data_IF_597947774215
#
_entry.id   IF_597947774215
#
_cell.length_a   1.000
_cell.length_b   1.000
_cell.length_c   1.000
_cell.angle_alpha   90.00
_cell.angle_beta   90.00
_cell.angle_gamma   90.00
#
_symmetry.space_group_name_H-M   'P 1'
#
loop_
_entity.id
_entity.type
_entity.pdbx_description
1 polymer ?
#
# COMPACT_ATOMS: atom_id res chain seq x y z
N UNK A 1 -6.86 -57.68 -22.39
CA UNK A 1 -5.38 -57.42 -22.62
C UNK A 1 -5.25 -56.06 -22.94
N UNK A 2 -4.47 -55.05 -22.12
CA UNK A 2 -4.40 -53.39 -22.12
C UNK A 2 -3.70 -52.96 -23.28
N UNK A 3 -4.47 -52.18 -24.21
CA UNK A 3 -3.81 -51.44 -25.04
C UNK A 3 -3.20 -49.71 -23.97
N UNK A 4 -2.22 -50.29 -23.96
CA UNK A 4 -1.50 -48.58 -22.98
C UNK A 4 -1.14 -47.84 -24.97
N UNK A 5 -1.62 -46.62 -24.57
CA UNK A 5 -1.80 -45.83 -26.03
C UNK A 5 -0.66 -45.22 -25.55
N UNK A 6 0.07 -44.57 -26.50
CA UNK A 6 1.29 -43.97 -26.00
C UNK A 6 0.66 -42.58 -26.82
N UNK A 7 1.51 -41.42 -26.30
CA UNK A 7 1.33 -39.97 -26.83
C UNK A 7 1.69 -39.93 -27.69
N UNK A 8 1.14 -38.90 -29.13
CA UNK A 8 2.00 -38.84 -30.82
C UNK A 8 2.92 -37.68 -30.58
N UNK A 9 3.96 -37.50 -31.28
CA UNK A 9 4.71 -36.38 -30.99
C UNK A 9 4.36 -35.10 -31.35
N UNK A 10 2.84 -35.21 -32.42
CA UNK A 10 2.11 -34.04 -32.80
C UNK A 10 1.30 -33.22 -31.57
N UNK A 11 0.66 -34.09 -31.16
CA UNK A 11 0.00 -33.97 -29.57
C UNK A 11 0.36 -33.34 -28.65
N UNK A 12 1.63 -33.59 -28.25
CA UNK A 12 2.87 -32.61 -27.28
C UNK A 12 2.77 -31.61 -27.72
N UNK A 13 3.10 -31.10 -29.55
CA UNK A 13 3.59 -30.06 -30.38
C UNK A 13 2.26 -29.16 -30.29
N UNK A 14 1.29 -29.47 -30.16
CA UNK A 14 0.05 -28.88 -30.37
C UNK A 14 -0.11 -28.31 -28.92
N UNK A 15 0.23 -29.07 -28.02
CA UNK A 15 -0.35 -28.95 -26.63
C UNK A 15 0.79 -27.69 -26.60
N UNK A 16 2.01 -27.90 -26.46
CA UNK A 16 2.99 -26.52 -26.08
C UNK A 16 2.66 -25.26 -26.67
N UNK A 17 2.34 -25.44 -27.93
CA UNK A 17 1.84 -24.17 -28.72
C UNK A 17 0.20 -23.02 -28.20
N UNK A 18 -0.60 -24.50 -28.02
CA UNK A 18 -1.64 -23.49 -27.23
C UNK A 18 -1.38 -23.18 -26.13
N UNK A 19 -0.71 -23.53 -24.93
CA UNK A 19 0.17 -22.98 -23.92
C UNK A 19 1.04 -21.46 -23.62
N UNK A 20 1.51 -21.94 -25.01
CA UNK A 20 2.35 -20.83 -25.10
C UNK A 20 1.74 -19.46 -26.01
N UNK A 21 0.67 -19.50 -26.30
CA UNK A 21 -0.35 -18.86 -26.93
C UNK A 21 -1.13 -18.45 -25.50
N UNK A 22 -1.77 -19.05 -24.86
CA UNK A 22 -2.76 -18.54 -24.39
C UNK A 22 -1.45 -18.00 -22.86
N UNK A 23 -0.71 -18.38 -22.20
CA UNK A 23 0.28 -17.87 -21.50
C UNK A 23 1.11 -16.58 -21.47
N UNK A 24 0.83 -15.76 -23.14
CA UNK A 24 1.11 -14.92 -23.53
C UNK A 24 0.36 -13.72 -22.89
N UNK A 25 -0.88 -14.15 -23.26
CA UNK A 25 -2.12 -13.15 -22.77
C UNK A 25 -2.17 -13.03 -21.25
N UNK A 26 -2.14 -14.00 -20.67
CA UNK A 26 -2.27 -13.81 -18.86
C UNK A 26 -1.29 -12.86 -18.57
N UNK A 27 0.34 -12.86 -18.54
CA UNK A 27 1.17 -12.50 -18.15
C UNK A 27 0.97 -10.58 -18.43
N UNK A 28 0.21 -10.59 -19.37
CA UNK A 28 0.37 -8.93 -19.54
C UNK A 28 -0.73 -8.30 -18.47
N UNK A 29 -1.74 -9.09 -18.01
CA UNK A 29 -2.41 -8.81 -17.49
C UNK A 29 -2.34 -8.81 -15.73
N UNK A 30 -1.51 -9.20 -15.48
CA UNK A 30 -0.68 -10.05 -14.09
C UNK A 30 0.11 -9.01 -13.46
N UNK A 31 0.66 -8.11 -14.09
CA UNK A 31 1.33 -6.70 -13.30
C UNK A 31 0.64 -5.70 -12.63
N UNK A 32 0.00 -5.50 -13.75
CA UNK A 32 -1.02 -4.19 -12.78
C UNK A 32 -2.40 -4.68 -11.88
N UNK A 33 -1.99 -5.95 -11.96
CA UNK A 33 -3.11 -6.39 -10.53
C UNK A 33 -2.88 -7.05 -9.75
N UNK A 34 -1.51 -7.23 -9.64
CA UNK A 34 -0.67 -7.04 -8.66
C UNK A 34 -0.35 -6.00 -8.05
N UNK A 35 -0.15 -5.00 -8.84
CA UNK A 35 0.20 -3.73 -8.37
C UNK A 35 -1.04 -2.98 -7.75
N UNK A 36 -1.93 -2.73 -8.02
CA UNK A 36 -3.41 -2.72 -7.35
C UNK A 36 -3.89 -3.50 -6.26
N UNK A 37 -2.93 -5.18 -6.21
CA UNK A 37 -3.66 -5.69 -4.77
C UNK A 37 -2.52 -5.24 -3.75
N UNK A 38 -1.64 -4.48 -4.29
CA UNK A 38 -0.31 -4.24 -3.33
C UNK A 38 -0.81 -2.69 -2.56
N UNK A 39 -1.17 -1.65 -3.68
CA UNK A 39 -1.84 -0.36 -3.09
C UNK A 39 -3.37 -0.95 -2.46
N UNK A 40 -4.30 -1.97 -2.61
CA UNK A 40 -4.92 -1.87 -1.75
C UNK A 40 -4.98 -2.75 -0.31
N UNK A 41 -3.54 -3.08 -0.28
CA UNK A 41 -3.32 -3.78 1.49
C UNK A 41 -2.69 -2.00 1.57
N UNK A 42 -1.65 -1.48 1.16
CA UNK A 42 -1.26 -0.24 1.91
C UNK A 42 -2.27 0.44 2.28
N UNK A 43 -3.36 0.69 1.62
CA UNK A 43 -4.58 1.22 1.51
C UNK A 43 -5.57 1.30 3.24
N UNK A 44 -5.37 -0.27 2.94
CA UNK A 44 -6.04 -1.04 4.20
C UNK A 44 -5.25 -0.60 5.70
N UNK A 45 -3.87 -0.95 5.85
CA UNK A 45 -2.53 -0.82 6.45
C UNK A 45 -2.98 0.70 7.48
N UNK A 46 -2.97 1.94 6.10
CA UNK A 46 -3.27 3.21 6.41
C UNK A 46 -4.47 3.53 7.32
N UNK A 47 -5.64 2.66 6.21
CA UNK A 47 -6.37 3.55 7.35
C UNK A 47 -6.81 2.33 9.07
N UNK A 48 -6.00 1.78 8.91
CA UNK A 48 -5.42 1.00 10.65
C UNK A 48 -5.16 1.74 11.12
N UNK A 49 -4.20 2.68 10.91
CA UNK A 49 -3.32 3.45 11.72
C UNK A 49 -4.61 4.55 12.32
N UNK A 50 -5.55 4.73 11.78
CA UNK A 50 -6.84 5.68 12.18
C UNK A 50 -7.14 4.92 13.37
N UNK A 51 -7.75 3.63 13.42
CA UNK A 51 -8.42 2.97 14.61
C UNK A 51 -7.67 3.03 15.53
N UNK A 52 -6.29 2.82 15.21
CA UNK A 52 -4.77 2.81 16.13
C UNK A 52 -4.54 3.82 17.26
N UNK A 53 -4.76 5.20 16.09
CA UNK A 53 -4.39 6.52 16.48
C UNK A 53 -5.81 6.71 17.83
N UNK A 54 -6.99 6.52 17.26
CA UNK A 54 -7.88 6.36 18.33
C UNK A 54 -7.57 5.85 19.48
N UNK A 55 -7.45 4.76 19.58
CA UNK A 55 -7.17 3.79 20.49
C UNK A 55 -6.10 4.39 21.77
N UNK A 56 -4.94 5.17 20.90
CA UNK A 56 -4.06 6.10 21.69
C UNK A 56 -4.19 6.90 21.97
N UNK A 57 -5.43 7.75 21.74
CA UNK A 57 -5.50 9.55 22.12
C UNK A 57 -6.11 8.89 23.65
N UNK A 58 -5.38 10.23 24.09
CA UNK A 58 -5.57 10.44 25.67
C UNK A 58 -5.53 11.79 25.75
N UNK A 59 -6.51 12.50 24.86
CA UNK A 59 -6.89 13.84 25.39
C UNK A 59 -6.02 14.42 23.97
N UNK A 60 -5.30 13.74 23.46
CA UNK A 60 -3.83 14.17 22.77
C UNK A 60 -3.76 13.05 22.40
N UNK A 61 -2.52 12.96 20.64
CA UNK A 61 -1.79 12.40 19.79
C UNK A 61 -0.35 12.21 20.30
N UNK A 62 -0.08 12.72 21.50
CA UNK A 62 1.05 12.84 21.43
C UNK A 62 2.03 11.31 21.27
N UNK A 63 1.96 10.25 21.86
CA UNK A 63 2.19 8.90 21.50
C UNK A 63 2.38 8.55 20.28
N UNK A 64 1.85 9.60 19.22
CA UNK A 64 2.02 9.65 17.61
C UNK A 64 3.70 9.99 17.70
N UNK A 65 4.04 9.60 16.70
CA UNK A 65 5.85 10.41 16.06
C UNK A 65 5.22 12.11 15.74
N UNK A 66 6.38 12.88 15.64
CA UNK A 66 6.35 14.09 15.42
C UNK A 66 6.35 14.44 14.69
N UNK A 67 7.79 13.73 13.48
CA UNK A 67 8.18 14.43 12.69
C UNK A 67 8.46 13.10 11.49
N UNK A 68 8.94 13.36 9.89
CA UNK A 68 8.43 11.82 9.01
C UNK A 68 9.57 11.13 8.82
N UNK A 69 9.36 10.32 8.48
CA UNK A 69 9.82 9.05 7.67
C UNK A 69 9.92 8.19 8.15
N UNK A 70 9.18 6.91 7.83
CA UNK A 70 9.33 5.23 8.69
C UNK A 70 10.48 5.51 7.82
N UNK A 71 11.42 5.38 8.19
CA UNK A 71 13.15 4.84 7.54
C UNK A 71 13.61 4.59 8.79
N UNK A 72 13.56 4.75 10.17
CA UNK A 72 13.40 4.37 11.41
C UNK A 72 12.54 3.17 11.62
N UNK A 73 11.54 2.53 12.22
CA UNK A 73 10.74 1.85 12.26
C UNK A 73 11.20 0.97 13.81
N UNK A 74 12.30 1.35 13.99
CA UNK A 74 12.85 1.26 15.54
C UNK A 74 12.25 2.35 16.65
N UNK A 75 12.61 3.36 16.02
CA UNK A 75 12.11 4.67 16.38
C UNK A 75 10.56 4.87 17.16
N UNK A 76 9.66 4.06 16.90
CA UNK A 76 8.26 3.75 17.13
C UNK A 76 7.94 3.06 18.33
N UNK A 77 7.48 3.67 19.59
CA UNK A 77 7.15 3.46 21.11
C UNK A 77 6.19 2.30 20.79
N UNK A 78 4.81 2.42 19.83
CA UNK A 78 3.53 2.00 19.99
C UNK A 78 4.38 0.54 18.65
N UNK A 79 4.17 -0.22 19.36
CA UNK A 79 3.98 -1.93 18.64
C UNK A 79 3.21 -2.71 17.82
N UNK A 80 2.00 -2.03 17.66
CA UNK A 80 0.88 -1.92 17.05
C UNK A 80 1.39 -1.32 15.84
N UNK A 81 1.93 0.35 15.92
CA UNK A 81 1.67 0.77 14.63
C UNK A 81 3.54 0.94 14.13
N UNK A 82 4.09 0.18 15.02
CA UNK A 82 5.78 -0.68 14.57
C UNK A 82 5.40 -1.26 13.03
N UNK A 83 4.13 -2.94 13.73
CA UNK A 83 3.48 -4.01 13.04
C UNK A 83 2.74 -3.33 11.67
N UNK A 84 2.02 -2.16 11.66
CA UNK A 84 1.58 -1.49 10.30
C UNK A 84 2.31 -1.06 9.37
N UNK A 85 3.40 -0.22 9.78
CA UNK A 85 4.70 -0.26 9.44
C UNK A 85 5.44 -0.48 8.73
N UNK A 86 5.93 -2.18 9.12
CA UNK A 86 6.57 -3.09 8.67
C UNK A 86 5.63 -3.90 7.43
N UNK A 87 4.37 -4.45 7.76
CA UNK A 87 3.70 -4.50 7.03
C UNK A 87 3.51 -3.78 5.64
N UNK A 88 3.37 -2.28 5.59
CA UNK A 88 3.56 -1.64 4.28
C UNK A 88 4.72 -1.47 3.76
N UNK A 89 6.06 -1.82 4.85
CA UNK A 89 7.16 -1.58 4.03
C UNK A 89 7.32 -2.84 3.12
N UNK A 90 6.63 -4.11 3.81
CA UNK A 90 6.82 -5.23 3.05
C UNK A 90 6.31 -5.37 1.54
N UNK A 91 5.02 -4.09 1.19
CA UNK A 91 4.51 -3.96 0.05
C UNK A 91 5.07 -2.47 -0.88
N UNK A 92 6.26 -2.63 -0.61
CA UNK A 92 7.19 -1.38 -1.26
C UNK A 92 6.67 0.29 -1.05
N UNK A 93 5.31 0.15 -0.25
CA UNK A 93 5.17 1.49 0.72
C UNK A 93 5.92 2.16 1.76
N UNK A 94 5.88 3.28 2.29
CA UNK A 94 6.36 3.86 3.58
C UNK A 94 5.40 4.79 3.90
N UNK A 95 5.07 3.87 5.73
CA UNK A 95 4.04 4.75 5.96
C UNK A 95 5.14 6.07 6.66
N UNK A 96 4.01 7.37 6.96
CA UNK A 96 4.56 8.54 7.01
C UNK A 96 3.14 8.81 8.43
N UNK A 97 3.63 8.84 9.71
CA UNK A 97 2.63 9.40 10.67
C UNK A 97 3.30 10.70 11.10
N UNK A 98 2.30 11.93 11.01
CA UNK A 98 3.07 13.22 11.61
C UNK A 98 1.88 13.96 12.34
N UNK A 99 2.06 14.65 13.54
CA UNK A 99 1.58 15.33 14.53
C UNK A 99 2.07 16.87 14.75
N UNK A 100 1.70 17.53 14.80
CA UNK A 100 2.08 19.27 15.33
C UNK A 100 2.48 18.96 17.11
N UNK A 101 3.89 19.34 16.91
CA UNK A 101 5.16 19.65 17.92
C UNK A 101 4.10 19.94 19.57
N UNK A 102 3.37 20.89 19.27
CA UNK A 102 2.84 21.88 20.48
C UNK A 102 0.87 21.47 20.05
N UNK A 103 0.00 21.33 21.14
CA UNK A 103 -1.06 20.82 20.54
C UNK A 103 -1.80 19.75 20.13
N UNK A 104 -0.76 18.69 20.32
CA UNK A 104 -0.72 17.61 19.37
C UNK A 104 -2.18 16.46 19.30
N UNK A 105 -3.46 17.54 19.11
CA UNK A 105 -5.07 17.18 18.81
C UNK A 105 -5.30 16.92 17.40
N UNK A 106 -4.27 17.28 16.72
CA UNK A 106 -4.05 16.53 14.87
C UNK A 106 -3.32 15.80 14.93
N UNK A 107 -3.19 14.78 13.63
CA UNK A 107 -2.67 14.03 13.02
C UNK A 107 -3.00 13.62 11.62
N UNK A 108 -1.90 13.13 10.59
CA UNK A 108 -1.69 12.99 9.57
C UNK A 108 -1.21 11.11 9.42
N UNK A 109 -1.64 10.29 8.49
CA UNK A 109 -1.39 9.19 8.42
C UNK A 109 -0.79 9.23 7.19
N UNK A 110 -0.16 8.74 6.11
CA UNK A 110 0.10 8.70 4.70
C UNK A 110 1.19 7.61 3.98
N UNK A 111 0.71 6.99 2.55
CA UNK A 111 2.42 6.49 2.03
C UNK A 111 1.22 6.31 0.68
N UNK A 112 2.80 6.34 0.24
CA UNK A 112 3.14 6.14 -1.32
C UNK A 112 2.04 5.12 -1.73
N UNK A 113 1.49 5.13 -2.61
CA UNK A 113 0.95 4.63 -3.69
C UNK A 113 1.28 4.37 -5.00
N UNK A 114 0.97 3.09 -5.70
CA UNK A 114 0.72 2.90 -7.74
C UNK A 114 -0.23 3.90 -8.00
N UNK A 115 -1.53 3.65 -7.66
CA UNK A 115 -2.28 4.13 -8.20
C UNK A 115 -2.54 5.21 -8.41
N UNK A 116 -2.66 5.35 -10.12
CA UNK A 116 -3.01 6.16 -11.20
C UNK A 116 -4.33 7.36 -10.55
N UNK A 117 -3.65 8.63 -9.85
CA UNK A 117 -4.32 9.96 -9.67
C UNK A 117 -4.26 10.62 -10.69
N UNK A 118 -5.19 11.12 -11.27
CA UNK A 118 -5.14 12.48 -12.02
C UNK A 118 -4.66 11.96 -13.29
N UNK A 119 -4.21 13.35 -14.66
CA UNK A 119 -3.74 13.10 -15.31
C UNK A 119 -2.20 12.42 -15.97
N UNK A 120 -1.05 12.27 -15.04
CA UNK A 120 0.19 12.52 -15.35
C UNK A 120 0.38 10.79 -14.89
N UNK A 121 1.33 10.59 -15.95
CA UNK A 121 1.59 9.02 -16.10
C UNK A 121 2.60 8.18 -15.04
N UNK A 122 2.82 9.20 -13.97
CA UNK A 122 4.16 8.87 -13.02
C UNK A 122 3.49 7.99 -12.09
N UNK A 123 3.35 6.76 -11.80
CA UNK A 123 2.85 5.70 -10.51
C UNK A 123 3.26 5.89 -9.67
N UNK A 124 4.69 6.97 -8.91
CA UNK A 124 5.71 7.40 -7.95
C UNK A 124 5.10 8.63 -7.10
N UNK A 125 3.99 9.52 -7.44
CA UNK A 125 3.94 11.04 -6.86
C UNK A 125 2.31 10.75 -6.17
N UNK A 126 1.71 9.62 -6.08
CA UNK A 126 0.45 9.31 -5.43
C UNK A 126 0.16 8.56 -3.93
N UNK A 127 0.07 9.20 -3.50
CA UNK A 127 -0.51 9.34 -1.82
C UNK A 127 -1.72 9.16 -1.71
N UNK A 128 -1.75 7.76 -0.41
CA UNK A 128 -3.35 7.56 0.25
C UNK A 128 -2.79 8.41 1.50
N UNK A 129 -4.12 9.10 2.11
CA UNK A 129 -3.97 9.87 3.61
C UNK A 129 -5.09 9.74 4.17
N UNK A 130 -4.82 9.50 5.41
CA UNK A 130 -6.06 9.66 6.52
C UNK A 130 -5.34 10.66 7.90
N UNK A 131 -6.73 11.83 8.00
CA UNK A 131 -6.59 12.71 9.38
C UNK A 131 -7.27 12.19 10.38
N UNK A 132 -7.08 12.90 11.32
CA UNK A 132 -7.70 12.92 12.62
C UNK A 132 -8.94 13.53 12.82
N UNK A 133 -9.68 13.91 11.36
CA UNK A 133 -10.95 14.98 11.14
C UNK A 133 -11.73 13.60 10.46
N UNK A 134 -11.30 12.60 10.44
CA UNK A 134 -11.60 11.21 9.56
C UNK A 134 -11.55 11.24 7.54
N UNK A 135 -10.99 12.48 7.38
CA UNK A 135 -10.75 12.39 6.10
C UNK A 135 -10.10 11.39 5.48
N UNK A 136 -10.09 10.59 4.70
CA UNK A 136 -9.21 9.79 3.84
C UNK A 136 -9.49 9.63 2.58
N UNK A 137 -8.06 9.82 1.60
CA UNK A 137 -8.31 9.64 0.11
C UNK A 137 -7.23 9.67 -0.57
N UNK A 138 -7.16 10.22 -1.82
CA UNK A 138 -5.70 10.63 -2.61
C UNK A 138 -5.41 11.46 -2.44
N UNK A 139 -4.11 11.92 -3.12
CA UNK A 139 -3.33 12.87 -3.01
C UNK A 139 -2.04 12.97 -4.11
N UNK A 140 -2.14 13.73 -4.98
CA UNK A 140 -0.97 14.13 -5.79
C UNK A 140 0.19 14.77 -5.14
N UNK A 141 -0.10 15.21 -3.76
CA UNK A 141 1.02 16.44 -3.13
C UNK A 141 0.84 16.03 -2.18
N UNK A 142 2.83 15.29 -1.83
CA UNK A 142 3.40 14.98 -0.60
C UNK A 142 2.47 15.87 0.32
N UNK A 143 1.80 15.26 1.63
CA UNK A 143 1.61 15.97 3.05
C UNK A 143 2.84 16.60 3.67
N UNK A 144 3.87 17.12 3.13
CA UNK A 144 4.58 17.73 3.52
C UNK A 144 4.18 19.14 4.74
N UNK A 145 4.48 19.12 5.99
CA UNK A 145 3.78 20.39 6.89
C UNK A 145 2.35 20.75 7.33
N UNK A 146 1.52 19.63 6.33
CA UNK A 146 0.45 19.57 7.11
C UNK A 146 0.15 18.29 7.63
N UNK A 147 -1.56 19.21 8.83
CA UNK A 147 -1.71 17.50 9.20
C UNK A 147 -2.98 17.71 9.25
N UNK A 148 -3.20 17.61 7.79
CA UNK A 148 -4.68 17.75 7.22
C UNK A 148 -4.90 17.02 6.22
N UNK A 149 -5.57 16.20 5.78
CA UNK A 149 -5.34 15.66 3.82
C UNK A 149 -6.04 16.59 2.86
N UNK A 150 -4.75 17.05 2.34
CA UNK A 150 -5.90 18.05 0.90
C UNK A 150 -5.83 17.04 -0.05
N UNK A 151 -7.06 17.33 -0.78
CA UNK A 151 -7.73 16.26 -1.63
C UNK A 151 -7.84 17.41 -3.23
#
# INVERSE_FOLDING_TARGET
>A
MKIRGGFTLIEMLVVVAVIGLLSSVLLTSLGPARDKARDSRIIQEVNQVRSLAETIYNGNYNALPIVEGVTAIETISNEELKKLAKDIQAFGGELVVRRPQTAATTYIAYSKVNVKVGAEPNLMTNYYCVDSRGNAGYTTTEPVNTYRCNF
#
